data_IF_657719159640
#
_entry.id   IF_657719159640
#
_cell.length_a   1.000
_cell.length_b   1.000
_cell.length_c   1.000
_cell.angle_alpha   90.00
_cell.angle_beta   90.00
_cell.angle_gamma   90.00
#
_symmetry.space_group_name_H-M   'P 1'
#
loop_
_entity.id
_entity.type
_entity.pdbx_description
1 polymer ?
#
# COMPACT_ATOMS: atom_id res chain seq x y z
N UNK A 1 -15.73 -7.35 -58.96
CA UNK A 1 -15.10 -8.48 -59.14
C UNK A 1 -14.56 -8.31 -57.17
N UNK A 2 -14.49 -9.67 -56.47
CA UNK A 2 -14.44 -10.10 -55.16
C UNK A 2 -12.74 -9.78 -55.52
N UNK A 3 -12.34 -8.89 -53.99
CA UNK A 3 -10.70 -9.12 -53.70
C UNK A 3 -10.45 -9.70 -52.35
N UNK A 4 -9.70 -10.87 -52.47
CA UNK A 4 -9.23 -11.41 -51.16
C UNK A 4 -8.23 -11.08 -50.59
N UNK A 5 -8.39 -10.93 -49.11
CA UNK A 5 -7.02 -10.21 -48.89
C UNK A 5 -6.40 -11.59 -47.56
N UNK A 6 -5.64 -11.80 -47.65
CA UNK A 6 -4.82 -12.68 -46.36
C UNK A 6 -4.48 -12.09 -45.28
N UNK A 7 -4.92 -12.97 -43.85
CA UNK A 7 -4.55 -12.27 -43.04
C UNK A 7 -4.14 -13.32 -42.20
N UNK A 8 -3.21 -13.14 -40.74
CA UNK A 8 -3.09 -14.08 -40.14
C UNK A 8 -3.80 -14.73 -39.05
N UNK A 9 -3.86 -16.14 -38.35
CA UNK A 9 -4.55 -16.76 -38.19
C UNK A 9 -4.96 -16.05 -36.81
N UNK A 10 -4.09 -15.43 -36.17
CA UNK A 10 -4.44 -14.75 -34.85
C UNK A 10 -5.52 -13.50 -35.09
N UNK A 11 -5.27 -12.80 -36.03
CA UNK A 11 -6.53 -11.60 -36.53
C UNK A 11 -7.67 -12.19 -37.06
N UNK A 12 -8.12 -13.50 -37.78
CA UNK A 12 -9.41 -14.31 -38.18
C UNK A 12 -9.51 -14.54 -36.37
N UNK A 13 -9.13 -15.24 -35.64
CA UNK A 13 -9.74 -15.71 -34.49
C UNK A 13 -10.15 -14.66 -33.76
N UNK A 14 -9.39 -13.56 -33.60
CA UNK A 14 -9.77 -12.19 -32.98
C UNK A 14 -10.81 -11.72 -33.56
N UNK A 15 -10.34 -11.38 -35.29
CA UNK A 15 -12.21 -11.04 -35.60
C UNK A 15 -13.32 -11.47 -35.30
N UNK A 16 -13.04 -12.91 -35.58
CA UNK A 16 -14.54 -14.09 -35.24
C UNK A 16 -14.49 -13.93 -33.76
N UNK A 17 -14.00 -14.03 -32.80
CA UNK A 17 -14.24 -13.88 -31.09
C UNK A 17 -15.10 -12.52 -31.49
N UNK A 18 -14.58 -11.26 -31.86
CA UNK A 18 -15.60 -10.07 -31.58
C UNK A 18 -16.36 -9.83 -32.36
N UNK A 19 -16.52 -10.32 -33.63
CA UNK A 19 -17.86 -10.40 -34.60
C UNK A 19 -18.60 -10.85 -33.88
N UNK A 20 -18.78 -11.93 -33.31
CA UNK A 20 -19.84 -12.35 -32.29
C UNK A 20 -20.18 -11.74 -31.19
N UNK A 21 -19.23 -11.24 -30.84
CA UNK A 21 -20.06 -10.52 -29.74
C UNK A 21 -21.02 -9.14 -30.09
N UNK A 22 -20.19 -8.67 -31.03
CA UNK A 22 -20.64 -6.85 -31.93
C UNK A 22 -21.94 -7.66 -32.97
N UNK A 23 -22.58 -9.02 -32.67
CA UNK A 23 -23.34 -9.31 -33.64
C UNK A 23 -22.78 -8.71 -35.47
N UNK A 24 -21.96 -9.04 -35.83
CA UNK A 24 -21.15 -8.99 -37.32
C UNK A 24 -21.05 -9.75 -37.83
N UNK A 25 -21.09 -10.17 -39.35
CA UNK A 25 -20.29 -10.78 -40.23
C UNK A 25 -18.69 -10.43 -39.69
N UNK A 26 -18.02 -11.48 -40.08
CA UNK A 26 -16.63 -11.35 -40.14
C UNK A 26 -15.71 -10.43 -41.20
N UNK A 27 -16.31 -9.98 -41.87
CA UNK A 27 -15.89 -8.84 -42.60
C UNK A 27 -16.59 -7.09 -42.61
N UNK A 28 -17.83 -7.39 -41.88
CA UNK A 28 -18.01 -6.32 -41.26
C UNK A 28 -17.04 -5.58 -40.23
N UNK A 29 -16.69 -7.18 -39.08
CA UNK A 29 -15.63 -6.64 -38.13
C UNK A 29 -14.62 -6.26 -38.32
N UNK A 30 -13.67 -6.65 -39.58
CA UNK A 30 -12.75 -6.09 -39.89
C UNK A 30 -12.82 -4.93 -41.07
N UNK A 31 -14.18 -4.46 -41.72
CA UNK A 31 -14.46 -3.26 -41.97
C UNK A 31 -14.46 -2.44 -40.87
N UNK A 32 -15.32 -2.44 -39.70
CA UNK A 32 -15.63 -2.11 -38.26
C UNK A 32 -13.84 -1.27 -38.16
N UNK A 33 -13.11 -2.30 -37.85
CA UNK A 33 -11.51 -2.28 -37.35
C UNK A 33 -11.09 -1.33 -38.32
N UNK A 34 -11.11 -1.16 -39.88
CA UNK A 34 -10.26 -0.50 -40.23
C UNK A 34 -10.93 0.48 -40.36
N UNK A 35 -12.23 1.05 -40.24
CA UNK A 35 -13.10 2.28 -40.41
C UNK A 35 -13.05 2.93 -38.94
N UNK A 36 -12.64 1.91 -37.61
CA UNK A 36 -11.78 2.80 -36.24
C UNK A 36 -10.51 3.28 -36.41
N UNK A 37 -9.37 2.53 -37.19
CA UNK A 37 -8.03 2.85 -37.49
C UNK A 37 -7.89 4.17 -37.98
N UNK A 38 -8.66 4.09 -38.99
CA UNK A 38 -8.82 5.66 -39.98
C UNK A 38 -9.43 6.64 -39.28
N UNK A 39 -10.17 6.32 -38.54
CA UNK A 39 -11.07 7.25 -37.41
C UNK A 39 -10.11 8.35 -36.52
N UNK A 40 -8.86 7.39 -35.99
CA UNK A 40 -8.19 7.45 -34.72
C UNK A 40 -6.90 8.11 -35.31
N UNK A 41 -6.17 7.69 -36.23
CA UNK A 41 -5.50 8.38 -37.27
C UNK A 41 -5.42 9.66 -37.75
N UNK A 42 -6.47 10.00 -38.26
CA UNK A 42 -7.05 11.08 -38.83
C UNK A 42 -7.76 12.37 -37.90
N UNK A 43 -7.74 11.81 -36.68
CA UNK A 43 -7.85 12.70 -35.32
C UNK A 43 -6.41 12.58 -34.67
N UNK A 44 -5.48 12.17 -35.06
CA UNK A 44 -4.01 12.81 -34.63
C UNK A 44 -3.50 11.76 -33.23
N UNK A 45 -4.61 10.78 -33.01
CA UNK A 45 -4.50 9.45 -32.13
C UNK A 45 -3.88 8.57 -32.50
N UNK A 46 -2.20 8.63 -31.92
CA UNK A 46 -1.47 7.34 -32.71
C UNK A 46 -1.64 6.23 -31.94
N UNK A 47 -0.96 5.40 -32.75
CA UNK A 47 -0.88 4.28 -32.06
C UNK A 47 -0.60 3.70 -30.62
N UNK A 48 0.01 4.03 -30.64
CA UNK A 48 1.11 4.37 -28.85
C UNK A 48 -0.29 4.98 -27.75
N UNK A 49 -1.19 5.79 -28.85
CA UNK A 49 -2.78 6.58 -27.35
C UNK A 49 -3.50 5.05 -27.47
N UNK A 50 -4.14 4.60 -28.33
CA UNK A 50 -4.67 3.53 -29.06
C UNK A 50 -4.48 2.46 -27.93
N UNK A 51 -3.24 1.98 -28.06
CA UNK A 51 -1.86 1.27 -26.72
C UNK A 51 -2.41 1.42 -25.49
N UNK A 52 -2.31 2.57 -25.20
CA UNK A 52 -2.16 3.42 -24.11
C UNK A 52 -3.77 3.44 -23.46
N UNK A 53 -4.92 3.46 -24.27
CA UNK A 53 -6.21 3.29 -23.80
C UNK A 53 -6.65 1.62 -23.95
N UNK A 54 -6.40 1.07 -24.48
CA UNK A 54 -6.29 -0.63 -24.32
C UNK A 54 -5.90 -1.25 -23.06
N UNK A 55 -4.89 -1.06 -22.89
CA UNK A 55 -3.67 -0.85 -21.51
C UNK A 55 -4.55 -0.42 -20.27
N UNK A 56 -5.00 0.38 -20.88
CA UNK A 56 -5.73 1.34 -19.23
C UNK A 56 -6.93 0.70 -18.76
N UNK A 57 -7.74 0.00 -20.11
CA UNK A 57 -8.37 -0.52 -19.89
C UNK A 57 -8.73 -1.83 -19.48
N UNK A 58 -7.93 -2.32 -20.07
CA UNK A 58 -6.97 -4.05 -19.46
C UNK A 58 -6.85 -3.93 -18.04
N UNK A 59 -5.74 -2.82 -17.83
CA UNK A 59 -5.67 -2.65 -15.98
C UNK A 59 -7.08 -2.51 -15.61
N UNK A 60 -7.75 -1.49 -15.79
CA UNK A 60 -8.52 -1.51 -15.08
C UNK A 60 -9.74 -2.37 -14.89
N UNK A 61 -9.60 -3.43 -16.24
CA UNK A 61 -10.54 -5.01 -15.95
C UNK A 61 -10.06 -5.89 -15.02
N UNK A 62 -8.17 -6.01 -14.93
CA UNK A 62 -8.05 -6.65 -13.65
C UNK A 62 -8.08 -6.36 -12.69
N UNK A 63 -8.15 -4.83 -12.72
CA UNK A 63 -8.68 -4.26 -11.18
C UNK A 63 -10.30 -4.61 -10.74
N UNK A 64 -11.17 -4.35 -11.65
CA UNK A 64 -11.96 -5.01 -11.98
C UNK A 64 -12.27 -6.62 -11.41
N UNK A 65 -11.85 -7.49 -12.24
CA UNK A 65 -11.87 -8.75 -11.88
C UNK A 65 -11.48 -9.18 -10.20
N UNK A 66 -9.99 -8.04 -10.05
CA UNK A 66 -9.59 -8.44 -8.73
C UNK A 66 -10.43 -7.84 -7.36
N UNK A 67 -11.39 -6.92 -7.86
CA UNK A 67 -12.66 -6.29 -7.57
C UNK A 67 -13.86 -6.95 -7.35
N UNK A 68 -14.37 -8.00 -8.06
CA UNK A 68 -15.12 -9.11 -8.32
C UNK A 68 -15.08 -9.84 -7.84
N UNK A 69 -13.85 -10.54 -7.36
CA UNK A 69 -13.69 -11.58 -7.12
C UNK A 69 -13.45 -12.74 -8.18
N UNK A 70 -13.26 -12.50 -9.21
CA UNK A 70 -13.09 -13.36 -10.71
C UNK A 70 -11.27 -14.19 -10.38
N UNK A 71 -10.39 -12.82 -9.60
CA UNK A 71 -9.41 -13.26 -9.56
C UNK A 71 -9.02 -13.00 -7.75
N UNK A 72 -7.99 -13.87 -7.19
CA UNK A 72 -8.06 -13.20 -5.88
C UNK A 72 -6.96 -12.05 -5.72
N UNK A 73 -7.07 -11.13 -4.94
CA UNK A 73 -6.05 -9.79 -4.75
C UNK A 73 -4.81 -10.69 -4.41
N UNK A 74 -4.52 -11.32 -3.68
CA UNK A 74 -2.95 -12.08 -3.33
C UNK A 74 -2.09 -11.93 -4.68
N UNK A 75 -2.43 -12.14 -6.00
CA UNK A 75 -1.87 -11.96 -7.31
C UNK A 75 -1.27 -11.09 -7.55
N UNK A 76 -1.68 -9.51 -6.58
CA UNK A 76 -0.95 -8.47 -6.92
C UNK A 76 -0.18 -8.12 -5.87
N UNK A 77 0.17 -8.93 -5.16
CA UNK A 77 1.65 -9.15 -4.34
C UNK A 77 2.98 -9.46 -4.84
N UNK A 78 3.82 -8.50 -5.04
CA UNK A 78 4.60 -9.20 -5.67
C UNK A 78 5.79 -9.78 -4.95
N UNK A 79 6.24 -9.89 -3.28
CA UNK A 79 6.72 -10.35 -3.10
C UNK A 79 6.09 -11.77 -2.16
N UNK A 80 6.77 -12.33 -2.31
CA UNK A 80 6.12 -13.95 -1.66
C UNK A 80 5.84 -13.96 -0.45
N UNK A 81 4.94 -14.45 0.18
CA UNK A 81 4.46 -14.61 1.82
C UNK A 81 5.19 -15.46 2.59
N UNK A 82 5.96 -16.67 1.78
CA UNK A 82 7.01 -17.03 2.41
C UNK A 82 8.18 -16.29 3.26
N UNK A 83 8.74 -15.22 2.37
CA UNK A 83 9.43 -14.48 2.35
C UNK A 83 9.08 -13.71 3.20
N UNK A 84 7.82 -13.07 3.06
CA UNK A 84 7.02 -11.73 4.31
C UNK A 84 7.25 -12.55 5.69
N UNK A 85 6.90 -14.15 5.84
CA UNK A 85 6.29 -14.32 6.78
C UNK A 85 7.36 -14.78 8.07
N UNK A 86 8.92 -14.79 7.17
CA UNK A 86 9.76 -15.97 8.05
C UNK A 86 11.02 -14.60 8.21
N UNK A 87 10.57 -13.21 7.82
CA UNK A 87 11.51 -12.10 7.98
C UNK A 87 11.71 -11.58 9.11
N UNK A 88 13.01 -11.27 9.61
CA UNK A 88 13.57 -11.10 10.91
C UNK A 88 13.55 -9.48 11.00
N UNK A 89 13.34 -8.88 12.03
CA UNK A 89 13.48 -7.52 12.32
C UNK A 89 14.33 -6.48 12.96
N UNK A 90 14.93 -5.51 12.53
CA UNK A 90 15.45 -4.46 13.39
C UNK A 90 15.59 -2.89 13.22
N UNK A 91 15.71 -2.48 13.73
CA UNK A 91 15.27 -0.88 14.01
C UNK A 91 16.21 0.46 14.05
N UNK A 92 16.16 1.71 13.99
CA UNK A 92 17.76 2.36 13.47
C UNK A 92 17.35 3.58 14.13
N UNK A 93 18.70 4.17 13.43
CA UNK A 93 19.11 6.11 14.08
C UNK A 93 19.45 6.54 12.52
N UNK A 94 20.04 7.33 12.90
CA UNK A 94 20.45 8.56 11.41
C UNK A 94 21.73 9.15 10.71
N UNK A 95 21.74 9.28 9.71
CA UNK A 95 22.08 10.99 9.44
C UNK A 95 22.26 10.63 7.01
N UNK A 96 22.41 11.89 6.58
CA UNK A 96 21.72 12.15 5.26
C UNK A 96 22.75 13.12 3.80
N UNK A 97 22.33 13.26 2.42
CA UNK A 97 22.49 14.23 1.41
C UNK A 97 23.36 13.43 0.23
N UNK A 98 22.67 14.15 -1.45
CA UNK A 98 22.27 14.73 -2.21
C UNK A 98 21.90 14.57 -3.64
N UNK A 99 21.75 14.50 -4.82
CA UNK A 99 21.01 14.06 -6.08
C UNK A 99 21.43 14.27 -7.57
N UNK A 100 20.79 12.89 -8.75
CA UNK A 100 19.98 12.96 -10.06
C UNK A 100 20.57 12.07 -10.65
N UNK A 101 20.48 11.97 -12.38
CA UNK A 101 19.13 11.73 -13.31
C UNK A 101 18.61 11.69 -14.58
N UNK A 102 18.46 10.66 -15.54
CA UNK A 102 17.66 10.84 -17.14
C UNK A 102 17.49 9.64 -17.78
N UNK A 103 15.92 9.13 -18.47
CA UNK A 103 14.74 8.66 -19.14
C UNK A 103 15.07 7.96 -20.56
N UNK A 104 14.18 6.87 -20.58
CA UNK A 104 13.31 6.26 -22.06
C UNK A 104 12.38 5.18 -22.02
N UNK A 105 10.76 5.42 -22.74
CA UNK A 105 9.85 4.74 -23.50
C UNK A 105 9.40 3.52 -22.59
N UNK A 106 8.21 2.71 -23.16
CA UNK A 106 6.74 2.24 -22.50
C UNK A 106 6.35 0.78 -23.28
N UNK A 107 5.89 0.15 -22.36
CA UNK A 107 5.37 -1.08 -22.79
C UNK A 107 3.81 -1.49 -22.08
N UNK A 108 3.83 -3.01 -21.47
CA UNK A 108 2.37 -3.49 -20.70
C UNK A 108 3.01 -3.67 -19.36
N UNK A 109 2.52 -3.08 -18.15
CA UNK A 109 3.04 -3.26 -16.75
C UNK A 109 2.27 -4.87 -15.94
N UNK A 110 3.37 -5.65 -15.86
CA UNK A 110 2.95 -7.07 -15.33
C UNK A 110 3.26 -7.13 -13.83
N UNK A 111 2.50 -7.78 -13.41
CA UNK A 111 2.62 -8.34 -12.13
C UNK A 111 4.38 -8.84 -11.87
N UNK A 112 4.76 -8.45 -10.95
CA UNK A 112 6.75 -8.56 -10.80
C UNK A 112 7.34 -9.94 -10.29
N UNK A 113 7.54 -10.79 -11.18
CA UNK A 113 7.99 -11.81 -10.85
C UNK A 113 8.48 -12.23 -9.77
N UNK A 114 8.72 -13.05 -8.80
CA UNK A 114 8.62 -13.46 -7.48
C UNK A 114 10.43 -12.84 -7.52
N UNK A 115 11.07 -14.14 -8.42
CA UNK A 115 13.11 -13.45 -8.56
C UNK A 115 13.43 -12.19 -8.97
N UNK A 116 12.15 -11.73 -10.06
CA UNK A 116 12.80 -10.11 -10.06
C UNK A 116 12.39 -9.59 -8.57
N UNK A 117 11.40 -9.58 -7.92
CA UNK A 117 11.35 -8.94 -7.19
C UNK A 117 12.60 -9.23 -5.82
N UNK A 118 13.07 -10.25 -5.31
CA UNK A 118 14.05 -10.84 -4.73
C UNK A 118 15.71 -10.40 -5.31
N UNK A 119 16.19 -10.28 -6.76
CA UNK A 119 16.83 -9.16 -7.26
C UNK A 119 16.61 -7.42 -6.99
N UNK A 120 15.21 -6.86 -7.14
CA UNK A 120 15.19 -5.79 -6.72
C UNK A 120 15.43 -5.56 -4.97
N UNK A 121 14.93 -6.33 -4.33
CA UNK A 121 15.10 -6.13 -2.85
C UNK A 121 17.39 -6.62 -2.67
N UNK A 122 17.63 -7.38 -3.00
CA UNK A 122 19.13 -7.64 -3.36
C UNK A 122 20.08 -6.30 -3.30
N UNK A 123 19.34 -5.55 -4.57
CA UNK A 123 20.06 -4.90 -5.19
C UNK A 123 19.63 -3.34 -4.36
N UNK A 124 18.23 -3.15 -3.74
CA UNK A 124 18.05 -2.13 -2.67
C UNK A 124 18.97 -1.92 -1.11
N UNK A 125 18.98 -3.30 -0.55
CA UNK A 125 19.91 -3.36 0.70
C UNK A 125 19.71 -2.42 1.07
N UNK A 126 20.23 -2.21 2.62
CA UNK A 126 19.79 -1.71 3.17
C UNK A 126 20.16 0.01 3.28
N UNK A 127 20.25 0.63 2.28
CA UNK A 127 20.46 1.61 1.44
C UNK A 127 19.47 2.56 0.77
N UNK A 128 18.78 1.66 0.25
CA UNK A 128 17.05 2.10 -0.15
C UNK A 128 15.94 1.81 0.38
N UNK A 129 14.82 2.72 0.64
CA UNK A 129 13.60 1.74 1.28
C UNK A 129 12.46 1.09 0.65
N UNK A 130 11.88 0.17 0.76
CA UNK A 130 10.89 -0.27 0.23
C UNK A 130 9.61 0.81 0.39
N UNK A 131 8.71 1.07 -0.29
CA UNK A 131 7.33 2.07 0.07
C UNK A 131 6.59 1.63 -0.99
N UNK A 132 5.53 2.38 -1.26
CA UNK A 132 4.51 2.26 -2.27
C UNK A 132 3.59 1.44 -1.97
N UNK A 133 3.30 0.81 -2.52
CA UNK A 133 2.13 -0.44 -2.38
C UNK A 133 2.81 -2.08 -2.25
N UNK A 134 3.50 -1.88 -2.50
CA UNK A 134 4.44 -2.87 -2.05
C UNK A 134 5.07 -3.52 -0.72
N UNK A 135 5.36 -2.11 -0.23
CA UNK A 135 5.72 -2.09 1.59
C UNK A 135 4.39 -2.44 2.14
N UNK A 136 2.77 -1.56 2.04
CA UNK A 136 1.41 -2.60 2.42
C UNK A 136 1.56 -4.16 2.45
N UNK A 137 1.99 -4.38 1.31
CA UNK A 137 1.83 -5.95 0.67
C UNK A 137 2.77 -6.69 1.89
N UNK A 138 3.74 -6.69 1.85
CA UNK A 138 5.06 -7.15 3.03
C UNK A 138 4.06 -7.06 4.32
N UNK A 139 3.80 -5.81 4.56
CA UNK A 139 3.25 -5.75 5.97
C UNK A 139 1.85 -6.78 6.39
N UNK A 140 1.14 -6.58 5.27
CA UNK A 140 0.23 -7.56 4.84
C UNK A 140 0.29 -8.98 5.29
N UNK A 141 1.30 -9.65 4.43
CA UNK A 141 1.35 -10.95 4.33
C UNK A 141 2.56 -11.48 5.95
N UNK A 142 3.32 -10.05 6.01
CA UNK A 142 3.83 -10.65 7.53
C UNK A 142 2.78 -10.46 9.27
N UNK A 143 1.68 -10.00 9.02
CA UNK A 143 0.65 -10.16 9.87
C UNK A 143 -0.29 -10.99 9.65
N UNK A 144 -0.27 -12.06 8.26
CA UNK A 144 -1.47 -12.72 7.88
C UNK A 144 -2.81 -11.90 7.70
N UNK A 145 -2.64 -10.76 7.09
CA UNK A 145 -4.07 -9.85 7.02
C UNK A 145 -4.44 -10.11 5.85
N UNK A 146 -5.30 -10.91 5.50
CA UNK A 146 -6.11 -11.35 4.13
C UNK A 146 -7.49 -9.88 3.84
N UNK A 147 -6.88 -9.39 2.45
CA UNK A 147 -8.27 -8.02 2.56
C UNK A 147 -9.25 -9.87 1.90
N UNK A 148 -10.46 -9.11 1.93
CA UNK A 148 -11.89 -10.27 1.54
C UNK A 148 -11.38 -10.16 -0.34
N UNK A 149 -11.48 -11.27 -1.07
CA UNK A 149 -11.63 -11.58 -2.64
C UNK A 149 -12.48 -10.65 -2.98
N UNK A 150 -11.86 -9.71 -3.88
CA UNK A 150 -12.30 -8.48 -3.99
C UNK A 150 -12.39 -7.06 -4.00
N UNK A 151 -10.85 -7.32 -3.76
CA UNK A 151 -10.39 -5.91 -3.22
C UNK A 151 -8.59 -5.55 -3.72
N UNK A 152 -8.59 -5.10 -4.69
CA UNK A 152 -6.89 -4.73 -5.47
C UNK A 152 -6.46 -3.96 -4.58
N UNK A 153 -6.14 -3.58 -3.58
CA UNK A 153 -5.23 -2.45 -2.73
C UNK A 153 -4.27 -2.45 -3.14
N UNK A 154 -3.12 -3.53 -3.87
CA UNK A 154 -1.55 -3.25 -3.76
C UNK A 154 -1.43 -2.89 -5.28
N UNK A 155 -0.95 -2.05 -5.90
CA UNK A 155 -0.01 -1.55 -6.53
C UNK A 155 1.04 -2.68 -7.08
N UNK A 156 0.98 -2.82 -8.98
CA UNK A 156 2.11 -3.93 -9.45
C UNK A 156 3.74 -3.47 -9.46
N UNK A 157 3.31 -1.86 -9.35
CA UNK A 157 5.10 -1.13 -9.44
C UNK A 157 5.65 -1.02 -8.19
N UNK A 158 7.14 -1.70 -7.94
CA UNK A 158 7.77 -1.76 -7.17
C UNK A 158 8.51 -0.80 -6.75
N UNK A 159 8.02 -0.30 -5.42
CA UNK A 159 8.40 1.61 -5.31
C UNK A 159 9.57 1.59 -3.94
N UNK A 160 10.64 2.24 -4.70
CA UNK A 160 11.97 2.08 -3.40
C UNK A 160 11.74 3.71 -3.19
N UNK A 161 12.22 4.15 -2.06
CA UNK A 161 12.79 5.57 -1.06
C UNK A 161 14.27 5.56 -1.64
N UNK A 162 14.84 6.30 -2.05
CA UNK A 162 16.38 6.69 -2.00
C UNK A 162 16.61 8.12 -0.79
N UNK A 163 17.30 7.19 0.24
CA UNK A 163 17.38 8.65 1.03
C UNK A 163 17.80 9.79 0.36
N UNK A 164 18.15 9.87 -0.55
CA UNK A 164 18.48 11.38 -1.67
C UNK A 164 18.67 10.89 -3.19
N UNK A 165 18.27 11.75 -3.72
CA UNK A 165 18.53 11.55 -4.98
C UNK A 165 20.26 11.05 -5.61
N UNK A 166 21.28 11.44 -5.07
CA UNK A 166 22.59 10.89 -5.83
C UNK A 166 22.58 9.62 -4.86
N UNK A 167 22.43 8.90 -3.77
CA UNK A 167 22.55 7.38 -3.89
C UNK A 167 22.80 6.38 -5.05
N UNK A 168 21.89 6.54 -5.69
CA UNK A 168 21.89 5.97 -6.96
C UNK A 168 23.26 6.13 -8.14
N UNK A 169 24.04 7.14 -7.98
CA UNK A 169 24.74 7.51 -8.83
C UNK A 169 26.52 7.05 -8.71
N UNK A 170 26.49 5.96 -7.70
CA UNK A 170 27.58 5.25 -7.41
C UNK A 170 27.45 3.95 -6.97
N UNK A 171 25.75 3.10 -7.54
CA UNK A 171 25.13 2.01 -7.52
C UNK A 171 25.06 1.50 -8.79
N UNK A 172 25.30 0.41 -9.05
CA UNK A 172 24.40 -0.51 -10.29
C UNK A 172 23.44 -0.02 -10.39
N UNK A 173 22.95 0.85 -11.69
CA UNK A 173 21.29 1.45 -11.82
C UNK A 173 20.40 -0.07 -11.54
N UNK A 174 19.10 0.33 -11.09
CA UNK A 174 18.29 -0.92 -10.67
C UNK A 174 17.94 -1.67 -11.79
N UNK A 175 18.04 -1.42 -12.98
CA UNK A 175 18.13 -1.80 -14.35
C UNK A 175 19.06 -3.11 -14.68
N UNK A 176 20.49 -2.73 -13.88
CA UNK A 176 20.95 -3.82 -13.89
C UNK A 176 20.67 -5.03 -13.04
N UNK A 177 20.40 -4.84 -11.78
CA UNK A 177 19.49 -6.09 -10.65
C UNK A 177 18.53 -6.33 -11.50
N UNK A 178 17.98 -6.44 -12.61
CA UNK A 178 16.43 -6.95 -13.15
C UNK A 178 17.10 -7.53 -14.33
N UNK A 179 18.22 -6.79 -15.41
CA UNK A 179 18.58 -7.44 -16.46
C UNK A 179 17.81 -5.97 -17.26
N UNK A 180 17.21 -5.60 -16.96
CA UNK A 180 16.50 -4.21 -17.93
C UNK A 180 17.02 -2.80 -18.22
N UNK A 181 16.61 -1.94 -18.51
CA UNK A 181 16.61 -0.56 -19.12
C UNK A 181 16.18 0.78 -17.90
N UNK A 182 17.56 1.32 -17.25
CA UNK A 182 17.41 2.27 -16.66
C UNK A 182 16.60 3.44 -17.13
N UNK A 183 15.43 4.06 -16.47
CA UNK A 183 14.87 5.08 -16.69
C UNK A 183 14.71 5.69 -15.48
N UNK A 184 14.79 7.55 -16.12
CA UNK A 184 14.74 7.97 -14.94
C UNK A 184 14.62 10.01 -15.57
N UNK A 185 13.34 10.78 -14.99
CA UNK A 185 12.69 11.70 -15.62
C UNK A 185 14.15 12.61 -16.41
N UNK A 186 13.63 13.60 -17.39
CA UNK A 186 14.41 14.54 -17.46
C UNK A 186 14.17 15.71 -16.95
N UNK A 187 15.35 16.76 -16.49
CA UNK A 187 15.88 17.34 -15.28
C UNK A 187 15.11 18.77 -15.75
N UNK A 188 13.75 19.03 -16.82
CA UNK A 188 12.74 19.87 -16.51
C UNK A 188 11.40 19.16 -16.07
N UNK A 189 10.95 17.53 -15.70
CA UNK A 189 10.51 17.38 -14.96
C UNK A 189 10.60 17.47 -13.55
N UNK A 190 10.08 18.16 -12.97
CA UNK A 190 9.97 18.41 -11.33
C UNK A 190 9.36 17.75 -10.57
N UNK A 191 9.68 16.43 -10.44
CA UNK A 191 8.92 15.00 -10.11
C UNK A 191 9.82 14.17 -8.89
N UNK A 192 8.98 13.70 -8.03
CA UNK A 192 9.77 12.91 -6.35
C UNK A 192 10.46 11.58 -7.29
N UNK A 193 10.77 11.71 -8.65
CA UNK A 193 11.09 10.67 -8.99
C UNK A 193 12.82 10.24 -9.89
N UNK A 194 13.58 10.08 -8.59
CA UNK A 194 15.36 9.90 -8.72
C UNK A 194 15.50 8.83 -9.90
N UNK A 195 14.76 7.73 -9.76
CA UNK A 195 15.32 6.66 -11.22
C UNK A 195 13.41 5.79 -11.37
N UNK A 196 13.69 5.25 -12.17
CA UNK A 196 12.96 3.86 -12.55
C UNK A 196 14.08 2.79 -13.40
N UNK A 197 13.31 1.39 -13.56
CA UNK A 197 13.99 0.54 -14.18
C UNK A 197 13.04 -0.45 -14.40
N UNK A 198 13.19 -0.58 -15.81
CA UNK A 198 12.02 -1.21 -16.79
C UNK A 198 12.66 -2.65 -17.41
N UNK A 199 12.39 -3.58 -16.99
CA UNK A 199 13.00 -4.68 -17.39
C UNK A 199 11.83 -5.42 -18.34
N UNK A 200 12.11 -6.32 -19.43
CA UNK A 200 11.06 -6.54 -20.49
C UNK A 200 10.82 -8.25 -19.68
N UNK A 201 9.05 -8.45 -19.30
CA UNK A 201 8.77 -10.20 -19.11
C UNK A 201 8.58 -10.74 -20.34
N UNK A 202 7.65 -10.08 -21.36
CA UNK A 202 7.74 -10.36 -22.70
C UNK A 202 7.70 -9.41 -23.95
N UNK A 203 7.04 -9.83 -24.90
CA UNK A 203 6.96 -8.95 -26.08
C UNK A 203 5.92 -7.51 -25.80
N UNK A 204 5.45 -7.81 -25.04
CA UNK A 204 4.34 -6.65 -24.87
C UNK A 204 4.50 -6.28 -23.18
N UNK A 205 5.37 -7.04 -22.64
CA UNK A 205 4.94 -6.89 -20.99
C UNK A 205 6.39 -6.21 -20.68
N UNK A 206 6.55 -5.47 -19.19
CA UNK A 206 6.96 -4.87 -18.14
C UNK A 206 7.32 -4.72 -17.39
N UNK A 207 8.11 -5.00 -16.43
CA UNK A 207 7.85 -4.76 -14.85
C UNK A 207 8.95 -3.38 -14.25
N UNK A 208 8.09 -2.45 -13.74
CA UNK A 208 8.46 -1.56 -13.15
C UNK A 208 8.91 -1.24 -11.99
N UNK A 209 10.20 -0.76 -11.79
CA UNK A 209 10.72 -0.46 -10.29
C UNK A 209 10.96 1.06 -9.94
N UNK A 210 9.75 2.24 -9.49
CA UNK A 210 10.39 3.48 -9.53
C UNK A 210 10.92 3.74 -8.25
N UNK A 211 11.68 4.64 -8.44
CA UNK A 211 12.76 4.88 -7.26
C UNK A 211 12.69 6.29 -7.34
N UNK A 212 11.79 6.86 -6.04
CA UNK A 212 11.53 7.54 -5.47
C UNK A 212 12.41 9.12 -4.44
N UNK A 213 12.28 10.20 -4.85
CA UNK A 213 13.45 10.71 -3.05
C UNK A 213 12.57 11.14 -2.28
N UNK A 214 10.75 11.79 -2.96
CA UNK A 214 10.07 12.12 -1.60
C UNK A 214 8.79 11.41 -2.05
N UNK A 215 8.19 11.44 -0.24
CA UNK A 215 6.98 10.75 -0.28
C UNK A 215 5.98 11.62 0.27
N UNK A 216 4.52 12.14 -0.87
CA UNK A 216 4.09 12.51 -0.45
C UNK A 216 3.38 12.59 1.77
N UNK A 217 3.66 13.66 2.25
CA UNK A 217 3.44 13.73 3.36
C UNK A 217 4.36 13.55 4.32
N UNK A 218 5.19 13.43 4.24
CA UNK A 218 6.58 12.48 5.07
C UNK A 218 7.95 12.56 4.43
N UNK A 219 9.02 13.43 5.54
CA UNK A 219 10.33 13.40 5.02
C UNK A 219 11.06 12.42 4.80
N UNK A 220 11.68 12.18 3.66
CA UNK A 220 13.04 11.05 3.29
C UNK A 220 13.39 11.10 4.26
N UNK A 221 14.20 11.31 5.47
CA UNK A 221 14.70 11.34 6.41
C UNK A 221 14.01 10.56 7.24
N UNK A 222 12.99 10.99 7.13
CA UNK A 222 11.94 10.21 8.86
C UNK A 222 11.28 9.29 7.86
N UNK A 223 11.04 8.43 7.07
CA UNK A 223 10.95 7.37 6.65
C UNK A 223 12.30 6.74 6.38
N UNK A 224 13.47 7.06 6.36
CA UNK A 224 14.81 6.47 6.47
C UNK A 224 14.88 6.07 7.72
N UNK A 225 15.05 7.49 8.73
CA UNK A 225 14.81 7.06 10.12
C UNK A 225 14.00 5.88 10.34
N UNK A 226 12.62 5.87 10.29
CA UNK A 226 12.50 4.55 10.82
C UNK A 226 11.85 3.96 10.12
N UNK A 227 12.48 3.27 8.63
CA UNK A 227 12.42 2.24 7.91
C UNK A 227 12.57 1.06 8.95
N UNK A 228 12.33 -0.13 8.58
CA UNK A 228 12.72 -1.48 9.55
C UNK A 228 13.27 -2.30 8.66
N UNK A 229 14.78 -2.72 9.27
CA UNK A 229 15.87 -3.32 8.16
C UNK A 229 14.91 -4.85 8.37
N UNK A 230 15.01 -5.65 7.32
CA UNK A 230 14.39 -7.10 7.19
C UNK A 230 15.50 -7.73 6.73
N UNK A 231 15.58 -8.92 7.66
CA UNK A 231 16.42 -9.93 7.02
C UNK A 231 15.51 -11.30 6.51
N UNK A 232 15.69 -11.72 5.26
CA UNK A 232 14.65 -12.96 5.11
C UNK A 232 15.82 -13.90 4.11
N UNK A 233 16.49 -14.96 4.51
CA UNK A 233 16.87 -15.27 4.07
C UNK A 233 18.69 -15.07 3.70
N UNK A 234 19.33 -14.93 2.59
CA UNK A 234 20.39 -14.21 1.97
C UNK A 234 19.79 -12.58 1.91
N UNK A 235 18.90 -12.35 2.01
CA UNK A 235 18.61 -11.09 1.18
C UNK A 235 18.33 -9.97 2.78
N UNK A 236 18.92 -8.85 2.65
CA UNK A 236 18.74 -7.93 4.02
C UNK A 236 17.89 -6.84 3.04
N UNK A 237 17.11 -6.08 3.34
CA UNK A 237 16.28 -4.80 2.85
C UNK A 237 15.93 -3.99 3.75
N UNK A 238 15.38 -2.46 3.44
CA UNK A 238 14.65 -2.03 4.21
C UNK A 238 13.22 -1.43 4.12
N UNK A 239 11.78 -2.04 4.96
CA UNK A 239 10.77 -1.39 4.15
C UNK A 239 10.16 -0.26 5.27
N UNK A 240 9.70 0.69 4.31
CA UNK A 240 8.52 1.81 5.15
C UNK A 240 7.72 1.29 6.81
N UNK A 241 7.69 2.41 7.47
CA UNK A 241 7.35 1.86 8.84
C UNK A 241 5.91 1.86 8.49
N UNK A 242 5.31 1.06 9.09
CA UNK A 242 3.52 0.85 9.09
C UNK A 242 2.75 2.07 9.50
N UNK A 243 3.28 2.96 10.40
CA UNK A 243 2.74 4.42 11.00
C UNK A 243 2.87 5.17 9.50
N UNK A 244 4.24 5.25 8.68
CA UNK A 244 4.22 6.23 7.78
C UNK A 244 3.75 5.37 6.13
N UNK A 245 3.04 4.19 6.28
CA UNK A 245 2.60 4.07 5.29
C UNK A 245 1.13 4.51 4.93
N UNK A 246 0.53 3.90 6.70
CA UNK A 246 -0.22 5.33 6.45
C UNK A 246 -0.61 6.33 6.44
N UNK A 247 0.50 7.35 7.28
CA UNK A 247 0.36 8.75 7.11
C UNK A 247 0.67 9.34 5.53
N UNK A 248 1.57 8.11 4.81
CA UNK A 248 1.53 8.43 3.54
C UNK A 248 0.09 7.86 3.17
N UNK A 249 -0.29 7.24 2.62
CA UNK A 249 -1.49 6.93 2.21
C UNK A 249 -3.09 7.95 2.25
N UNK A 250 -2.66 8.35 3.75
CA UNK A 250 -3.85 9.30 4.07
C UNK A 250 -3.44 11.01 3.54
N UNK A 251 -2.10 11.02 3.31
CA UNK A 251 -2.10 12.20 2.91
C UNK A 251 -2.15 11.96 0.39
N UNK A 252 -2.05 11.08 0.42
CA UNK A 252 -2.18 10.79 -1.02
C UNK A 252 -3.45 10.92 -1.31
N UNK A 253 -4.28 10.60 -0.48
CA UNK A 253 -5.92 10.57 -0.54
C UNK A 253 -6.65 11.76 -0.37
N UNK A 254 -5.69 12.43 0.20
CA UNK A 254 -6.41 14.24 0.37
C UNK A 254 -5.66 14.72 -0.48
N UNK A 255 -4.39 14.86 -0.86
CA UNK A 255 -3.50 16.01 -1.64
C UNK A 255 -3.26 15.53 -3.08
N UNK A 256 -3.61 14.65 -3.85
CA UNK A 256 -3.40 14.06 -5.07
C UNK A 256 -4.84 13.56 -5.67
N UNK A 257 -5.08 14.76 -6.21
CA UNK A 257 -6.00 14.19 -7.45
C UNK A 257 -6.13 12.65 -7.69
N UNK A 258 -5.15 12.68 -8.60
CA UNK A 258 -5.14 11.45 -9.12
C UNK A 258 -5.63 9.61 -8.46
N UNK A 259 -5.00 10.11 -7.45
CA UNK A 259 -5.90 9.14 -6.38
C UNK A 259 -7.32 8.80 -6.04
N UNK A 260 -7.91 10.04 -6.73
CA UNK A 260 -9.23 10.31 -6.50
C UNK A 260 -10.21 10.46 -7.92
N UNK A 261 -9.37 10.56 -8.90
CA UNK A 261 -9.55 10.97 -10.33
C UNK A 261 -11.06 10.28 -10.70
N UNK A 262 -10.95 8.82 -10.26
CA UNK A 262 -12.05 7.97 -10.89
C UNK A 262 -12.55 7.14 -10.38
N UNK A 263 -13.55 6.67 -9.74
CA UNK A 263 -14.48 5.82 -8.95
C UNK A 263 -13.63 4.47 -8.59
N UNK A 264 -12.99 4.26 -9.48
CA UNK A 264 -11.90 2.60 -9.46
C UNK A 264 -10.65 3.17 -8.36
N UNK A 265 -10.34 4.18 -8.90
CA UNK A 265 -8.91 5.29 -8.01
C UNK A 265 -9.54 5.38 -6.65
N UNK A 266 -10.35 5.64 -6.63
CA UNK A 266 -10.56 6.36 -4.74
C UNK A 266 -10.84 4.80 -4.52
N UNK A 267 -11.71 3.85 -5.36
CA UNK A 267 -12.53 2.79 -4.43
C UNK A 267 -10.90 1.86 -4.11
N UNK A 268 -9.73 1.81 -4.82
CA UNK A 268 -8.40 1.26 -4.26
C UNK A 268 -7.63 2.01 -3.18
N UNK A 269 -7.90 3.65 -3.34
CA UNK A 269 -7.35 4.33 -2.49
C UNK A 269 -7.58 3.90 -1.28
N UNK A 270 -8.87 3.63 -1.04
CA UNK A 270 -9.86 3.69 0.30
C UNK A 270 -9.36 2.33 0.88
N UNK A 271 -9.40 1.15 0.12
CA UNK A 271 -9.32 0.00 0.49
C UNK A 271 -7.81 0.01 1.27
N UNK A 272 -7.16 0.66 0.65
CA UNK A 272 -5.52 1.02 0.89
C UNK A 272 -5.45 1.20 2.38
N UNK A 273 -6.36 2.69 2.51
CA UNK A 273 -6.59 3.19 3.93
C UNK A 273 -6.85 2.48 4.67
N UNK A 274 -7.89 0.91 4.57
CA UNK A 274 -8.57 0.35 5.47
C UNK A 274 -7.50 -0.38 5.80
N UNK A 275 -6.94 -1.21 4.60
CA UNK A 275 -5.75 -2.44 5.23
C UNK A 275 -4.73 -1.72 5.63
N UNK A 276 -4.09 -0.34 5.79
CA UNK A 276 -2.83 0.12 6.49
C UNK A 276 -3.65 0.11 7.91
N UNK A 277 -4.93 0.88 8.14
CA UNK A 277 -5.36 0.65 9.48
C UNK A 277 -5.52 -0.68 10.30
N UNK A 278 -5.67 -1.72 9.97
CA UNK A 278 -5.30 -3.04 10.05
C UNK A 278 -3.88 -3.52 10.06
N UNK A 279 -2.94 -3.37 9.14
CA UNK A 279 -1.67 -3.11 9.49
C UNK A 279 -1.11 -2.89 10.16
N UNK A 280 -1.61 -1.08 10.96
CA UNK A 280 -1.09 -0.71 12.11
C UNK A 280 -1.71 -1.21 13.50
N UNK A 281 -3.05 -1.66 13.63
CA UNK A 281 -3.20 -2.49 14.85
C UNK A 281 -2.56 -4.12 14.60
N UNK A 282 -2.46 -4.64 14.25
CA UNK A 282 -1.63 -5.71 13.66
C UNK A 282 0.09 -5.95 14.71
N UNK A 283 0.50 -4.30 13.64
CA UNK A 283 2.10 -4.04 14.33
C UNK A 283 2.15 -3.72 15.72
N UNK A 284 1.22 -2.91 16.45
CA UNK A 284 0.61 -2.99 17.81
C UNK A 284 0.22 -3.82 18.81
N UNK A 285 -0.28 -4.83 18.63
CA UNK A 285 -0.31 -6.49 18.88
C UNK A 285 0.64 -6.83 18.80
N UNK A 286 1.29 -7.19 18.37
CA UNK A 286 3.37 -7.47 17.78
C UNK A 286 4.35 -6.73 18.73
N UNK A 287 3.54 -5.39 18.63
CA UNK A 287 4.58 -4.78 19.91
C UNK A 287 4.41 -4.73 21.57
N UNK A 288 2.64 -5.30 21.93
CA UNK A 288 2.56 -5.44 22.53
C UNK A 288 3.09 -6.67 23.23
N UNK A 289 2.84 -7.75 22.55
CA UNK A 289 3.41 -8.94 22.91
C UNK A 289 4.83 -9.49 23.09
N UNK A 290 6.01 -8.03 22.63
CA UNK A 290 7.54 -8.17 22.66
C UNK A 290 7.68 -7.73 24.07
N UNK A 291 6.90 -7.34 24.50
CA UNK A 291 7.12 -6.26 25.45
C UNK A 291 6.77 -6.96 27.06
N UNK A 292 7.64 -7.45 27.65
CA UNK A 292 8.71 -7.86 28.58
C UNK A 292 7.25 -7.29 29.76
N UNK A 293 7.08 -8.51 31.10
CA UNK A 293 6.34 -7.92 31.77
C UNK A 293 6.97 -6.35 32.92
N UNK A 294 8.05 -6.98 33.17
CA UNK A 294 8.66 -5.74 33.61
C UNK A 294 8.33 -4.03 33.48
N UNK A 295 8.33 -3.82 31.76
CA UNK A 295 7.91 -2.39 31.60
C UNK A 295 6.54 -1.97 32.36
N UNK A 296 5.27 -3.01 32.15
CA UNK A 296 3.94 -2.83 32.79
C UNK A 296 4.02 -2.88 34.51
N UNK A 297 4.81 -2.96 35.14
CA UNK A 297 5.55 -2.21 36.56
C UNK A 297 5.30 -1.07 36.84
N UNK A 298 5.66 -0.40 35.70
CA UNK A 298 5.73 1.62 35.76
C UNK A 298 4.82 2.08 35.29
N UNK A 299 3.94 1.40 34.93
CA UNK A 299 2.35 2.07 34.83
C UNK A 299 2.14 2.50 33.08
N UNK A 300 3.48 2.64 32.41
CA UNK A 300 3.37 3.25 31.20
C UNK A 300 3.38 2.09 30.40
N UNK A 301 2.12 2.31 29.20
CA UNK A 301 1.91 0.99 28.35
C UNK A 301 3.70 1.63 27.52
N UNK A 302 4.02 0.39 27.11
CA UNK A 302 4.68 0.51 25.82
C UNK A 302 4.47 1.11 24.78
N UNK A 303 3.06 0.90 24.59
CA UNK A 303 2.23 1.30 23.10
C UNK A 303 2.04 2.72 23.61
N UNK A 304 2.50 3.27 23.93
CA UNK A 304 2.36 5.09 24.56
C UNK A 304 2.00 6.12 23.72
N UNK A 305 3.77 5.67 23.29
CA UNK A 305 4.19 6.48 21.73
C UNK A 305 3.53 6.08 20.51
N UNK A 306 3.38 5.12 20.33
CA UNK A 306 2.88 4.52 19.08
C UNK A 306 0.74 5.01 18.65
N UNK A 307 0.36 4.71 20.24
CA UNK A 307 -0.83 5.53 20.31
C UNK A 307 -1.30 6.92 20.48
N UNK A 308 -0.14 7.53 21.23
CA UNK A 308 0.19 9.27 20.81
C UNK A 308 0.49 9.64 19.69
N UNK A 309 1.21 9.15 18.86
CA UNK A 309 1.04 9.14 16.98
C UNK A 309 0.20 9.22 16.60
N UNK A 310 -0.63 7.85 16.72
CA UNK A 310 -1.86 7.36 15.64
C UNK A 310 -3.01 9.09 16.10
N UNK A 311 -3.21 9.36 17.11
CA UNK A 311 -3.88 10.30 17.72
C UNK A 311 -3.41 11.65 17.66
N UNK A 312 -2.22 11.66 17.26
CA UNK A 312 -2.45 13.08 16.22
C UNK A 312 -2.40 13.16 15.01
N UNK A 313 -2.23 11.60 14.56
CA UNK A 313 -2.42 11.96 12.95
C UNK A 313 -4.26 11.72 12.94
N UNK A 314 -4.91 11.13 13.65
CA UNK A 314 -6.22 10.84 13.92
C UNK A 314 -6.93 12.63 14.03
N UNK A 315 -6.04 13.65 14.68
CA UNK A 315 -6.91 15.37 14.54
C UNK A 315 -6.41 15.51 13.01
N UNK A 316 -5.53 15.17 12.31
CA UNK A 316 -4.85 16.09 11.33
C UNK A 316 -6.39 16.23 10.24
N UNK A 317 -6.09 17.09 9.42
CA UNK A 317 -7.05 17.27 8.61
C UNK A 317 -7.68 16.27 7.49
N UNK A 318 -6.90 15.43 6.68
CA UNK A 318 -6.94 14.66 6.41
C UNK A 318 -7.25 13.57 7.05
N UNK A 319 -7.02 13.07 8.04
CA UNK A 319 -7.93 12.00 8.57
C UNK A 319 -9.29 12.30 9.32
N UNK A 320 -9.41 13.63 9.59
CA UNK A 320 -11.13 13.98 9.87
C UNK A 320 -12.11 14.24 8.41
N UNK A 321 -11.09 14.25 7.12
CA UNK A 321 -11.76 14.44 6.07
C UNK A 321 -12.35 12.86 5.61
N UNK A 322 -11.05 11.86 5.68
CA UNK A 322 -11.37 10.32 5.24
C UNK A 322 -12.49 9.97 6.03
N UNK A 323 -12.23 10.21 7.38
CA UNK A 323 -13.76 9.74 8.44
C UNK A 323 -15.20 10.27 8.44
N UNK A 324 -14.67 11.99 7.61
CA UNK A 324 -16.09 12.31 7.59
C UNK A 324 -16.96 12.12 5.75
N UNK A 325 -16.09 11.48 5.48
CA UNK A 325 -16.77 11.76 3.63
C UNK A 325 -16.63 9.73 3.33
N UNK A 326 -16.09 9.24 4.13
CA UNK A 326 -15.66 7.77 3.65
C UNK A 326 -15.91 6.93 4.94
N UNK A 327 -16.33 7.05 6.12
CA UNK A 327 -16.26 6.70 7.16
C UNK A 327 -14.54 5.82 7.72
N UNK A 328 -13.31 6.22 7.32
CA UNK A 328 -12.70 5.59 7.78
C UNK A 328 -11.52 6.10 8.54
N UNK A 329 -11.98 5.65 9.62
CA UNK A 329 -11.29 6.08 11.13
C UNK A 329 -9.81 6.17 11.44
N UNK A 330 -9.26 6.99 11.62
CA UNK A 330 -7.46 6.55 11.37
C UNK A 330 -6.71 6.00 13.02
N UNK A 331 -8.06 6.52 13.82
CA UNK A 331 -7.88 5.99 15.32
C UNK A 331 -8.24 4.59 15.73
N UNK A 332 -9.01 3.98 14.72
CA UNK A 332 -9.17 2.89 14.60
C UNK A 332 -8.18 1.38 14.55
N UNK A 333 -7.00 2.05 14.16
CA UNK A 333 -5.73 1.22 14.45
C UNK A 333 -5.19 1.32 15.99
N UNK A 334 -5.49 1.89 16.47
CA UNK A 334 -5.30 1.67 18.15
C UNK A 334 -6.13 0.48 18.21
N UNK A 335 -5.91 -0.69 19.31
CA UNK A 335 -6.41 -1.45 20.19
C UNK A 335 -6.47 -1.56 21.48
N UNK A 336 -7.77 -0.23 22.38
CA UNK A 336 -7.39 -0.28 23.65
C UNK A 336 -7.20 -1.67 24.23
N UNK A 337 -7.88 -3.02 23.81
CA UNK A 337 -7.73 -4.09 24.73
C UNK A 337 -6.29 -4.49 24.92
N UNK A 338 -5.01 -3.95 24.47
CA UNK A 338 -3.88 -3.96 24.86
C UNK A 338 -3.38 -2.88 25.87
N UNK A 339 -4.11 -2.09 26.42
CA UNK A 339 -3.66 -0.78 27.42
C UNK A 339 -4.19 -1.19 28.66
N UNK A 340 -3.46 -1.36 30.02
CA UNK A 340 -4.30 -1.54 30.90
C UNK A 340 -4.69 -1.00 31.43
N UNK A 341 -5.39 -1.36 32.81
CA UNK A 341 -5.94 -0.54 34.28
C UNK A 341 -5.29 0.23 34.31
N UNK A 342 -5.89 1.61 34.31
CA UNK A 342 -5.50 3.14 34.76
C UNK A 342 -6.05 4.09 34.19
N UNK A 343 -4.98 5.22 34.60
CA UNK A 343 -5.33 6.69 33.81
C UNK A 343 -5.53 7.18 32.43
N UNK A 344 -4.88 5.86 31.32
CA UNK A 344 -5.32 6.29 30.07
C UNK A 344 -7.02 5.74 30.15
N UNK A 345 -7.69 5.31 30.52
CA UNK A 345 -9.29 4.71 30.32
C UNK A 345 -10.07 5.98 30.90
N UNK A 346 -9.87 6.46 32.11
CA UNK A 346 -10.41 8.08 32.70
C UNK A 346 -10.10 9.79 31.83
N UNK A 347 -8.75 9.45 31.51
CA UNK A 347 -8.11 10.63 30.83
C UNK A 347 -7.90 10.86 29.38
N UNK A 348 -7.87 9.03 28.73
CA UNK A 348 -7.55 9.57 27.17
C UNK A 348 -8.73 8.89 26.79
N UNK A 349 -9.13 8.09 27.33
CA UNK A 349 -10.05 6.71 26.12
C UNK A 349 -11.20 8.12 26.03
N UNK A 350 -11.89 8.65 26.91
CA UNK A 350 -13.03 9.39 26.32
C UNK A 350 -12.45 10.46 25.17
N UNK A 351 -11.71 11.21 24.56
CA UNK A 351 -11.22 11.72 23.51
C UNK A 351 -10.83 10.88 22.65
N UNK A 352 -10.12 9.80 22.92
CA UNK A 352 -9.85 9.22 21.48
C UNK A 352 -11.00 8.17 20.89
N UNK A 353 -12.08 8.08 21.74
CA UNK A 353 -13.10 7.26 21.74
C UNK A 353 -14.53 8.12 20.61
N UNK A 354 -13.80 9.57 20.59
CA UNK A 354 -14.64 10.31 19.55
C UNK A 354 -14.13 10.38 18.31
N UNK A 355 -12.57 10.15 18.60
CA UNK A 355 -12.18 9.72 16.94
C UNK A 355 -12.24 8.39 16.18
N UNK A 356 -12.60 7.46 17.16
CA UNK A 356 -12.67 6.13 16.41
C UNK A 356 -14.00 6.19 16.03
N UNK A 357 -14.33 5.54 15.06
CA UNK A 357 -15.86 4.57 14.08
C UNK A 357 -16.65 4.34 15.55
N UNK A 358 -17.85 4.41 15.75
CA UNK A 358 -18.72 4.24 16.94
C UNK A 358 -18.25 2.50 16.92
N UNK A 359 -18.94 1.66 15.93
CA UNK A 359 -18.95 0.47 15.63
C UNK A 359 -17.53 -0.06 16.30
N UNK A 360 -16.84 0.07 16.05
CA UNK A 360 -15.11 -0.13 16.58
C UNK A 360 -15.10 0.30 17.76
N UNK A 361 -15.26 1.61 18.26
CA UNK A 361 -14.96 1.84 19.84
C UNK A 361 -16.16 1.22 20.74
N UNK A 362 -17.40 0.81 20.46
CA UNK A 362 -18.08 0.25 21.26
C UNK A 362 -17.90 -1.46 21.24
N UNK A 363 -16.47 -1.68 21.24
CA UNK A 363 -16.53 -3.09 21.13
C UNK A 363 -15.36 -3.12 22.53
N UNK A 364 -15.05 -1.96 23.22
CA UNK A 364 -13.57 -1.64 24.41
C UNK A 364 -14.88 -1.11 25.59
N UNK A 365 -14.85 -1.93 26.59
CA UNK A 365 -14.99 -1.27 27.89
C UNK A 365 -13.71 -1.30 28.67
N UNK A 366 -13.84 -0.26 29.55
CA UNK A 366 -12.19 0.11 31.02
C UNK A 366 -12.22 -1.60 31.34
N UNK A 367 -10.79 -1.89 31.43
CA UNK A 367 -11.12 -3.27 32.18
C UNK A 367 -10.83 -2.88 33.91
N UNK A 368 -11.51 -3.90 34.17
CA UNK A 368 -11.99 -3.72 35.63
C UNK A 368 -10.93 -3.81 36.62
N UNK A 369 -10.55 -2.88 37.50
CA UNK A 369 -9.08 -2.61 38.24
C UNK A 369 -9.05 -3.66 39.56
N UNK A 370 -8.03 -4.53 39.59
CA UNK A 370 -8.02 -5.66 40.43
C UNK A 370 -7.39 -5.19 41.75
N UNK A 371 -8.58 -5.34 42.62
CA UNK A 371 -8.29 -4.79 43.55
C UNK A 371 -9.73 -3.99 44.56
N UNK A 372 -10.78 -4.22 43.68
CA UNK A 372 -12.42 -4.03 44.51
C UNK A 372 -13.20 -4.86 44.09
N UNK A 373 -13.50 -6.20 45.13
CA UNK A 373 -13.91 -7.18 45.33
C UNK A 373 -15.41 -6.91 46.07
N UNK A 374 -16.15 -6.60 46.02
CA UNK A 374 -17.39 -6.26 46.45
C UNK A 374 -18.05 -6.89 47.79
N UNK A 375 -17.31 -7.68 47.74
CA UNK A 375 -16.89 -8.64 49.46
C UNK A 375 -16.65 -7.97 50.75
N UNK A 376 -17.13 -6.48 51.08
CA UNK A 376 -17.13 -6.03 52.28
C UNK A 376 -18.47 -6.66 53.12
N UNK A 377 -18.10 -7.49 54.10
CA UNK A 377 -19.41 -8.26 54.84
C UNK A 377 -20.02 -7.01 55.53
N UNK A 378 -21.48 -7.70 54.83
CA UNK A 378 -22.72 -6.54 55.85
C UNK A 378 -22.31 -6.01 57.46
N UNK A 379 -21.79 -5.17 58.21
CA UNK A 379 -21.23 -5.58 59.42
C UNK A 379 -22.74 -4.45 60.02
N UNK A 380 -23.17 -5.61 60.51
CA UNK A 380 -24.48 -5.73 61.10
C UNK A 380 -24.81 -4.68 62.35
N UNK A 381 -25.17 -3.02 62.06
CA UNK A 381 -25.86 -2.53 62.94
C UNK A 381 -26.97 -2.45 64.20
N UNK A 382 -26.93 -3.59 64.77
CA UNK A 382 -27.25 -3.96 65.90
C UNK A 382 -27.67 -3.38 66.97
N UNK A 383 -27.97 -2.28 67.40
CA UNK A 383 -28.74 -1.51 68.70
C UNK A 383 -27.64 -1.47 69.93
N UNK A 384 -27.38 -0.21 69.80
CA UNK A 384 -27.44 0.27 71.27
C UNK A 384 -27.57 1.37 71.50
N UNK A 385 -29.40 1.45 72.24
CA UNK A 385 -29.76 3.03 72.76
C UNK A 385 -29.68 2.36 74.73
N UNK A 386 -29.73 3.30 74.99
CA UNK A 386 -29.75 3.16 77.12
C UNK A 386 -28.17 2.85 77.17
N UNK A 387 -27.63 3.36 78.49
CA UNK A 387 -28.51 4.26 79.05
C UNK A 387 -27.96 5.44 78.80
#
# INVERSE_FOLDING_TARGET
MAQSIRVSDDLYLLAQAEARRMSLSLAQQIEHWAKLGLGFESSGVGLDDVRSATLRARLCQDELDASEGRISAHSLIAIPESMARNAKVTLPETDAEDPAVVVTKKKIEAITPPELVERALRWAGDSVVLIGGQALGFWMQRYGIRLPDGLAAISRDVGFLAPSPNDLCHRPPAAVAIKGQAIIPSRRALTALVGQAVADVSADEYINIDVLFDVVGISPEAVMKRSVRIEAGETVFRVMHPLDVLRSRLANLHRLPAKSSTPDKLLMSLQQLQANIEVVRAFLRAQAATSSATNLATGRSPLQAWVSEIERLAIEDAARKAAARHALHVADAIDPSLIPAGPFWDKRWPALKALMSPRYAARFTPPIAPGFSDDTPQTTQARRRRR
#
